data_IF_492825775031
#
_entry.id   IF_492825775031
#
_cell.length_a   1.000
_cell.length_b   1.000
_cell.length_c   1.000
_cell.angle_alpha   90.00
_cell.angle_beta   90.00
_cell.angle_gamma   90.00
#
_symmetry.space_group_name_H-M   'P 1'
#
loop_
_entity.id
_entity.type
_entity.pdbx_description
1 polymer ?
#
# COMPACT_ATOMS: atom_id res chain seq x y z
N UNK A 1 1.82 -12.04 -21.03
CA UNK A 1 0.57 -11.13 -21.92
C UNK A 1 -0.84 -11.73 -21.39
N UNK A 2 -1.01 -10.18 -21.31
CA UNK A 2 -2.57 -9.98 -20.97
C UNK A 2 -3.82 -9.75 -21.64
N UNK A 3 -4.71 -9.76 -21.54
CA UNK A 3 -6.32 -9.59 -22.11
C UNK A 3 -6.51 -8.37 -21.50
N UNK A 4 -6.90 -7.49 -22.53
CA UNK A 4 -7.76 -6.00 -21.83
C UNK A 4 -8.88 -6.05 -22.38
N UNK A 5 -9.78 -5.39 -21.57
CA UNK A 5 -11.24 -4.96 -21.99
C UNK A 5 -11.25 -3.64 -20.85
N UNK A 6 -12.28 -2.97 -21.77
CA UNK A 6 -12.38 -1.40 -21.01
C UNK A 6 -14.24 -1.51 -21.18
N UNK A 7 -14.95 -1.25 -19.94
CA UNK A 7 -16.49 -1.22 -19.99
C UNK A 7 -16.71 0.23 -20.43
N UNK A 8 -17.52 1.05 -20.43
CA UNK A 8 -17.86 2.24 -20.83
C UNK A 8 -19.18 2.17 -19.56
N UNK A 9 -19.20 3.12 -18.74
CA UNK A 9 -20.68 3.12 -17.93
C UNK A 9 -21.05 4.77 -18.08
N UNK A 10 -22.69 5.23 -18.41
CA UNK A 10 -22.91 6.09 -18.70
C UNK A 10 -24.24 6.18 -17.60
N UNK A 11 -24.48 7.26 -16.95
CA UNK A 11 -25.03 7.31 -16.32
C UNK A 11 -26.34 8.24 -16.47
N UNK A 12 -27.55 8.97 -15.86
CA UNK A 12 -28.73 9.72 -16.34
C UNK A 12 -27.97 10.87 -16.57
N UNK A 13 -27.27 11.27 -15.71
CA UNK A 13 -26.80 12.78 -16.17
C UNK A 13 -25.37 12.75 -17.46
N UNK A 14 -25.62 11.74 -18.33
CA UNK A 14 -24.07 11.85 -19.61
C UNK A 14 -22.34 11.76 -18.86
N UNK A 15 -22.61 11.04 -17.32
CA UNK A 15 -21.13 11.14 -17.13
C UNK A 15 -20.43 9.74 -16.93
N UNK A 16 -19.55 9.73 -18.11
CA UNK A 16 -19.00 8.79 -18.27
C UNK A 16 -17.94 7.95 -17.04
N UNK A 17 -18.01 6.98 -17.20
CA UNK A 17 -16.84 6.29 -16.02
C UNK A 17 -16.67 4.57 -17.16
N UNK A 18 -15.98 5.10 -17.35
CA UNK A 18 -14.71 3.28 -17.83
C UNK A 18 -14.06 2.49 -16.69
N UNK A 19 -14.32 1.38 -16.64
CA UNK A 19 -13.32 0.44 -16.23
C UNK A 19 -12.90 -0.30 -17.33
N UNK A 20 -11.46 -0.34 -16.59
CA UNK A 20 -10.49 -1.00 -17.43
C UNK A 20 -10.17 -2.31 -16.84
N UNK A 21 -9.71 -3.41 -17.49
CA UNK A 21 -9.30 -4.81 -17.20
C UNK A 21 -8.36 -4.94 -17.56
N UNK A 22 -7.16 -5.63 -16.77
CA UNK A 22 -6.09 -6.65 -17.38
C UNK A 22 -6.55 -8.12 -16.34
N UNK A 23 -6.27 -9.15 -17.66
CA UNK A 23 -6.26 -10.36 -17.21
C UNK A 23 -4.99 -11.14 -17.53
N UNK A 24 -4.32 -11.77 -17.16
CA UNK A 24 -3.24 -12.73 -16.99
C UNK A 24 -3.53 -14.33 -16.88
N UNK A 25 -2.20 -14.61 -16.83
CA UNK A 25 -2.71 -16.34 -16.63
C UNK A 25 -3.08 -16.46 -15.25
N UNK A 26 -2.48 -15.68 -13.90
CA UNK A 26 -2.70 -15.66 -12.56
C UNK A 26 -3.14 -14.25 -12.25
N UNK A 27 -3.11 -13.61 -12.77
CA UNK A 27 -4.03 -11.87 -12.27
C UNK A 27 -4.96 -11.23 -13.13
N UNK A 28 -5.65 -10.51 -12.36
CA UNK A 28 -6.68 -9.56 -12.44
C UNK A 28 -6.09 -8.29 -12.14
N UNK A 29 -6.10 -7.75 -12.88
CA UNK A 29 -5.97 -5.63 -12.63
C UNK A 29 -7.00 -4.93 -13.11
N UNK A 30 -7.46 -3.90 -12.48
CA UNK A 30 -8.60 -3.15 -13.15
C UNK A 30 -8.46 -1.80 -12.05
N UNK A 31 -8.64 -0.86 -12.74
CA UNK A 31 -9.09 0.65 -12.66
C UNK A 31 -9.82 1.35 -13.36
N UNK A 32 -10.10 2.59 -13.01
CA UNK A 32 -11.31 3.26 -13.50
C UNK A 32 -10.50 4.42 -14.12
N UNK A 33 -11.30 5.20 -15.19
CA UNK A 33 -11.28 6.03 -15.54
C UNK A 33 -12.41 7.09 -16.05
N UNK A 34 -12.30 8.08 -14.90
CA UNK A 34 -12.99 9.17 -15.16
C UNK A 34 -13.00 10.31 -15.88
N UNK A 35 -13.70 10.39 -17.20
CA UNK A 35 -13.64 11.37 -18.44
C UNK A 35 -14.01 12.95 -17.89
N UNK A 36 -13.55 13.88 -18.95
CA UNK A 36 -14.14 15.40 -18.92
C UNK A 36 -15.66 14.90 -18.37
N UNK A 37 -16.16 16.03 -17.69
CA UNK A 37 -17.62 16.30 -17.17
C UNK A 37 -18.62 16.99 -18.34
N UNK A 38 -17.51 17.86 -18.85
CA UNK A 38 -17.93 19.05 -20.14
C UNK A 38 -16.82 18.90 -21.19
N UNK A 39 -17.46 17.92 -22.43
CA UNK A 39 -16.12 18.20 -23.27
C UNK A 39 -15.85 19.25 -24.04
N UNK A 40 -16.58 20.65 -24.12
CA UNK A 40 -16.90 21.70 -24.94
C UNK A 40 -16.32 22.74 -23.59
N UNK A 41 -15.45 22.45 -22.66
CA UNK A 41 -15.06 23.08 -21.60
C UNK A 41 -13.42 22.70 -21.62
N UNK A 42 -12.14 23.98 -21.05
CA UNK A 42 -11.37 23.34 -21.09
C UNK A 42 -10.87 22.34 -20.29
N UNK A 43 -10.54 21.25 -20.35
CA UNK A 43 -10.27 20.52 -19.53
C UNK A 43 -9.05 20.52 -18.40
N UNK A 44 -8.29 21.69 -18.35
CA UNK A 44 -7.50 21.67 -17.51
C UNK A 44 -7.94 22.80 -16.15
N UNK A 45 -9.08 23.05 -16.45
CA UNK A 45 -10.32 23.87 -15.66
C UNK A 45 -11.17 22.66 -15.13
N UNK A 46 -11.00 21.26 -14.96
CA UNK A 46 -12.40 20.58 -14.79
C UNK A 46 -11.62 19.93 -13.81
N UNK A 47 -12.02 19.77 -12.25
CA UNK A 47 -11.71 19.44 -11.33
C UNK A 47 -13.09 18.14 -10.76
N UNK A 48 -12.85 17.31 -9.82
CA UNK A 48 -13.86 16.18 -8.87
C UNK A 48 -13.45 16.19 -7.93
N UNK A 49 -13.97 15.53 -7.30
CA UNK A 49 -13.53 14.85 -5.81
C UNK A 49 -14.37 13.26 -5.87
N UNK A 50 -13.27 12.28 -5.10
CA UNK A 50 -13.51 10.74 -5.39
C UNK A 50 -13.89 10.71 -3.97
N UNK A 51 -14.68 10.54 -3.22
CA UNK A 51 -15.20 10.82 -2.24
C UNK A 51 -14.70 9.11 -1.60
N UNK A 52 -15.32 8.16 -2.52
CA UNK A 52 -15.29 6.71 -2.24
C UNK A 52 -15.02 5.91 -3.23
N UNK A 53 -14.52 4.63 -2.89
CA UNK A 53 -14.85 3.49 -4.02
C UNK A 53 -15.38 2.22 -3.42
N UNK A 54 -16.22 2.25 -4.14
CA UNK A 54 -17.68 0.87 -4.21
C UNK A 54 -17.13 -0.26 -4.47
N UNK A 55 -15.45 -0.73 -5.12
CA UNK A 55 -14.79 -2.00 -5.11
C UNK A 55 -15.26 -3.05 -4.15
N UNK A 56 -15.02 -3.88 -3.93
CA UNK A 56 -15.70 -5.19 -3.72
C UNK A 56 -15.05 -6.47 -3.62
N UNK A 57 -13.97 -7.32 -2.34
CA UNK A 57 -13.64 -8.42 -2.80
C UNK A 57 -14.59 -9.74 -2.10
N UNK A 58 -14.96 -10.19 -2.47
CA UNK A 58 -15.81 -11.38 -1.92
C UNK A 58 -15.13 -12.73 -1.98
N UNK A 59 -15.22 -13.57 -1.00
CA UNK A 59 -14.57 -14.81 -0.87
C UNK A 59 -15.75 -15.89 -0.65
N UNK A 60 -15.66 -16.78 -0.72
CA UNK A 60 -15.98 -18.25 -0.46
C UNK A 60 -16.31 -18.71 1.01
N UNK A 61 -17.42 -18.98 1.64
CA UNK A 61 -16.79 -19.30 3.41
C UNK A 61 -16.27 -20.34 3.22
N UNK A 62 -15.40 -20.11 4.53
CA UNK A 62 -14.13 -21.07 4.65
C UNK A 62 -13.02 -20.04 4.67
N UNK A 63 -13.09 -19.29 3.82
CA UNK A 63 -11.88 -18.68 3.47
C UNK A 63 -10.84 -18.48 4.74
N UNK A 64 -9.63 -18.57 4.67
CA UNK A 64 -8.84 -17.92 5.88
C UNK A 64 -8.08 -16.39 5.61
N UNK A 65 -7.59 -15.88 6.28
CA UNK A 65 -6.73 -14.48 6.01
C UNK A 65 -5.52 -14.22 6.98
N UNK A 66 -4.38 -13.81 6.25
CA UNK A 66 -3.15 -13.59 6.85
C UNK A 66 -3.08 -11.83 6.86
N UNK A 67 -3.53 -10.70 7.55
CA UNK A 67 -3.72 -9.75 6.91
C UNK A 67 -2.91 -8.64 8.35
N UNK A 68 -2.47 -7.73 7.87
CA UNK A 68 -2.03 -6.59 8.60
C UNK A 68 -3.18 -5.57 9.41
N UNK A 69 -3.52 -5.25 10.43
CA UNK A 69 -4.44 -4.76 10.91
C UNK A 69 -3.97 -3.29 10.66
N UNK A 70 -4.55 -2.24 10.58
CA UNK A 70 -4.05 -1.32 10.57
C UNK A 70 -4.47 -0.55 12.22
N UNK A 71 -3.82 0.18 12.70
CA UNK A 71 -3.92 0.91 13.48
C UNK A 71 -4.70 1.71 13.50
N UNK A 72 -5.52 2.81 15.13
CA UNK A 72 -6.21 3.83 14.90
C UNK A 72 -5.37 5.07 14.79
N UNK A 73 -5.22 5.92 14.10
CA UNK A 73 -4.63 7.42 13.82
C UNK A 73 -4.05 7.78 15.29
N UNK A 74 -3.35 8.70 15.27
CA UNK A 74 -1.83 8.92 16.32
C UNK A 74 -1.78 10.44 16.31
N UNK A 75 -0.83 11.02 17.63
CA UNK A 75 0.17 12.43 17.25
C UNK A 75 0.92 11.94 17.33
N UNK A 76 1.79 13.07 17.42
CA UNK A 76 3.32 13.14 17.05
C UNK A 76 3.86 12.51 16.44
N UNK A 77 5.21 11.70 16.52
CA UNK A 77 5.71 10.50 15.63
C UNK A 77 4.51 9.17 15.43
N UNK A 78 3.41 9.17 16.43
CA UNK A 78 2.73 8.18 16.01
C UNK A 78 1.36 8.92 15.06
N UNK A 79 1.68 9.97 14.54
CA UNK A 79 0.73 10.31 13.23
C UNK A 79 0.96 9.35 12.22
N UNK A 80 2.00 8.67 12.12
CA UNK A 80 2.51 8.00 10.82
C UNK A 80 1.29 6.45 11.16
N UNK A 81 0.57 6.71 11.80
CA UNK A 81 -0.35 5.79 11.85
C UNK A 81 -1.71 5.91 11.12
N UNK A 82 -2.04 5.09 10.40
CA UNK A 82 -2.32 4.03 10.84
C UNK A 82 -0.80 2.75 9.67
N UNK A 83 -0.56 2.19 11.01
CA UNK A 83 0.86 1.86 11.08
C UNK A 83 0.89 0.19 9.97
N UNK A 84 1.96 -0.51 9.32
CA UNK A 84 1.91 -1.36 8.94
C UNK A 84 2.73 -2.80 9.67
N UNK A 85 3.01 -1.71 11.36
CA UNK A 85 3.98 -2.67 11.97
C UNK A 85 2.98 -3.14 12.70
N UNK A 86 2.09 -3.08 12.68
CA UNK A 86 0.86 -4.10 13.88
C UNK A 86 1.34 -5.83 13.28
N UNK A 87 1.19 -6.82 14.67
CA UNK A 87 1.02 -7.98 14.41
C UNK A 87 -0.22 -8.80 13.33
N UNK A 88 0.24 -9.50 12.78
CA UNK A 88 -0.57 -10.17 11.54
C UNK A 88 -1.29 -11.25 12.06
N UNK A 89 -2.23 -11.55 11.87
CA UNK A 89 -3.12 -12.57 12.67
C UNK A 89 -3.49 -13.90 11.67
N UNK A 90 -2.39 -14.71 11.58
CA UNK A 90 -2.53 -15.75 10.51
C UNK A 90 -3.62 -17.19 10.61
N UNK A 91 -4.27 -16.97 9.55
CA UNK A 91 -5.21 -18.02 9.67
C UNK A 91 -6.70 -17.83 10.08
N UNK A 92 -7.00 -16.51 10.07
CA UNK A 92 -8.05 -16.10 11.06
C UNK A 92 -9.08 -16.29 9.74
N UNK A 93 -10.38 -16.41 10.25
CA UNK A 93 -11.50 -16.55 9.65
C UNK A 93 -12.51 -15.06 9.25
N UNK A 94 -12.40 -15.21 7.86
CA UNK A 94 -12.39 -13.95 7.31
C UNK A 94 -13.64 -12.78 7.77
N UNK A 95 -14.27 -13.30 8.47
CA UNK A 95 -15.48 -12.91 8.92
C UNK A 95 -15.22 -11.87 9.95
N UNK A 96 -14.29 -11.88 10.89
CA UNK A 96 -13.20 -11.28 12.15
C UNK A 96 -13.26 -9.97 11.88
N UNK A 97 -13.68 -8.95 12.41
CA UNK A 97 -13.25 -7.84 12.22
C UNK A 97 -11.47 -7.56 12.53
N UNK A 98 -11.10 -6.28 11.99
CA UNK A 98 -9.92 -5.84 12.75
C UNK A 98 -9.41 -5.49 13.98
N UNK A 99 -8.42 -5.44 14.54
CA UNK A 99 -8.43 -5.70 16.23
C UNK A 99 -8.30 -4.05 16.38
N UNK A 100 -8.38 -3.46 15.40
CA UNK A 100 -8.62 -1.60 15.80
C UNK A 100 -9.94 -0.96 15.23
N UNK A 101 -10.63 -2.03 14.73
CA UNK A 101 -12.15 -1.30 13.75
C UNK A 101 -11.59 -0.28 12.49
N UNK A 102 -10.61 -0.63 11.75
CA UNK A 102 -9.72 0.05 10.85
C UNK A 102 -9.24 -0.27 9.71
N UNK A 103 -9.54 -1.96 9.60
CA UNK A 103 -9.48 -2.43 8.58
C UNK A 103 -7.90 -2.80 7.97
N UNK A 104 -7.25 -3.45 7.13
CA UNK A 104 -6.20 -4.17 6.93
C UNK A 104 -5.24 -3.07 5.62
N UNK A 105 -3.83 -2.98 6.08
CA UNK A 105 -3.14 -2.37 5.21
C UNK A 105 -2.58 -3.45 3.77
N UNK A 106 -2.65 -2.64 2.58
CA UNK A 106 -2.24 -3.69 1.31
C UNK A 106 -0.47 -4.35 1.69
N UNK A 107 -0.36 -4.88 1.46
CA UNK A 107 -1.03 -6.17 0.43
C UNK A 107 -1.87 -7.34 1.54
N UNK A 108 -2.86 -7.61 0.97
CA UNK A 108 -3.70 -8.89 1.75
C UNK A 108 -3.62 -9.92 1.22
N UNK A 109 -3.38 -11.18 1.82
CA UNK A 109 -3.38 -12.00 1.41
C UNK A 109 -4.82 -13.25 1.82
N UNK A 110 -5.37 -14.04 1.39
CA UNK A 110 -6.55 -15.02 1.63
C UNK A 110 -6.33 -16.26 1.14
N UNK A 111 -6.59 -17.35 1.73
CA UNK A 111 -6.47 -18.63 1.70
C UNK A 111 -7.42 -19.32 1.55
N UNK A 112 -8.32 -20.42 0.38
CA UNK A 112 -9.28 -20.88 0.24
C UNK A 112 -8.84 -22.74 0.24
N UNK A 113 -8.42 -23.71 1.22
CA UNK A 113 -8.09 -24.62 0.92
C UNK A 113 -6.63 -24.47 0.49
N UNK A 114 -6.38 -24.82 -0.87
CA UNK A 114 -4.90 -25.34 -1.69
C UNK A 114 -4.65 -23.51 -2.40
N UNK A 115 -5.78 -22.95 -2.64
CA UNK A 115 -5.73 -21.47 -3.63
C UNK A 115 -5.47 -20.26 -2.53
N UNK A 116 -4.41 -19.79 -3.05
CA UNK A 116 -4.12 -17.97 -2.09
C UNK A 116 -4.82 -17.05 -3.35
N UNK A 117 -5.22 -16.36 -2.65
CA UNK A 117 -5.55 -14.99 -3.30
C UNK A 117 -4.52 -14.01 -2.36
N UNK A 118 -3.79 -13.25 -3.06
CA UNK A 118 -3.31 -11.87 -2.89
C UNK A 118 -3.72 -10.59 -3.57
N UNK A 119 -4.71 -9.65 -2.65
CA UNK A 119 -4.51 -8.50 -3.02
C UNK A 119 -4.35 -7.27 -3.19
N UNK A 120 -3.92 -6.65 -3.67
CA UNK A 120 -3.20 -4.86 -3.89
C UNK A 120 -3.47 -3.86 -4.46
N UNK A 121 -2.41 -3.30 -4.61
CA UNK A 121 -2.73 -1.81 -5.70
C UNK A 121 -1.29 -1.37 -5.99
N UNK A 122 -1.48 -0.97 -7.12
CA UNK A 122 0.23 -0.30 -7.60
C UNK A 122 -0.34 0.95 -8.75
N UNK A 123 0.71 1.68 -9.04
CA UNK A 123 0.46 3.13 -9.89
C UNK A 123 -0.21 4.12 -8.74
N UNK A 124 0.04 3.89 -7.56
CA UNK A 124 -0.19 4.82 -6.42
C UNK A 124 0.96 6.31 -6.63
N UNK A 125 0.23 7.62 -7.02
CA UNK A 125 1.17 8.59 -7.10
C UNK A 125 0.62 9.50 -6.17
N UNK A 126 1.48 10.77 -5.82
CA UNK A 126 0.89 11.92 -5.17
C UNK A 126 -0.63 12.35 -5.57
N UNK A 127 -1.06 12.20 -6.63
CA UNK A 127 -2.81 12.94 -6.92
C UNK A 127 -3.71 11.91 -6.73
N UNK A 128 -3.26 10.86 -5.95
CA UNK A 128 -4.39 9.59 -5.10
C UNK A 128 -3.70 9.58 -3.98
N UNK A 129 -4.86 9.22 -3.03
CA UNK A 129 -4.20 8.41 -1.54
C UNK A 129 -3.74 6.74 -2.16
N UNK A 130 -3.51 6.59 -1.13
CA UNK A 130 -2.85 5.41 -0.68
C UNK A 130 -4.15 4.89 -0.04
N UNK A 131 -4.77 3.90 -0.50
CA UNK A 131 -5.84 2.55 -0.15
C UNK A 131 -5.75 1.45 0.78
N UNK A 132 -6.81 0.84 1.31
CA UNK A 132 -6.37 0.16 2.10
C UNK A 132 -7.93 -0.84 1.79
N UNK A 133 -7.88 -2.09 2.59
CA UNK A 133 -9.21 -3.02 2.53
C UNK A 133 -9.91 -2.34 3.96
N UNK A 134 -11.35 -2.34 4.13
CA UNK A 134 -12.02 -2.31 4.83
C UNK A 134 -12.03 -3.80 5.45
N UNK A 135 -12.49 -3.65 7.35
CA UNK A 135 -13.29 -4.25 7.48
C UNK A 135 -14.19 -5.28 6.59
N UNK A 136 -14.33 -6.78 7.37
CA UNK A 136 -15.60 -7.09 6.67
C UNK A 136 -16.86 -6.70 7.00
N UNK A 137 -17.86 -6.89 5.99
CA UNK A 137 -18.89 -6.75 6.20
C UNK A 137 -20.00 -7.62 5.47
N UNK A 138 -20.66 -8.29 6.03
CA UNK A 138 -21.90 -9.34 6.12
C UNK A 138 -22.58 -8.45 4.45
N UNK A 139 -22.66 -9.45 3.44
CA UNK A 139 -23.17 -9.28 2.10
C UNK A 139 -22.69 -7.70 0.81
N UNK A 140 -21.72 -7.47 1.31
CA UNK A 140 -20.82 -6.49 0.94
C UNK A 140 -19.01 -7.32 0.60
N UNK A 141 -18.32 -8.03 1.40
CA UNK A 141 -17.17 -8.42 1.66
C UNK A 141 -16.23 -7.24 2.47
N UNK A 142 -15.15 -7.59 1.62
CA UNK A 142 -14.19 -6.79 1.85
C UNK A 142 -14.15 -5.27 0.98
N UNK A 143 -14.13 -3.86 1.33
CA UNK A 143 -14.19 -2.82 0.26
C UNK A 143 -13.00 -2.14 0.13
N UNK A 144 -12.57 -1.35 -0.45
CA UNK A 144 -11.37 -0.33 -0.80
C UNK A 144 -11.85 0.85 0.24
N UNK A 145 -11.22 1.06 1.20
CA UNK A 145 -11.18 2.44 1.83
C UNK A 145 -10.36 3.23 2.06
N UNK A 146 -9.93 4.13 2.29
CA UNK A 146 -9.74 5.50 1.97
C UNK A 146 -9.05 6.09 3.61
N UNK A 147 -8.20 7.03 3.47
CA UNK A 147 -7.40 7.20 5.00
C UNK A 147 -8.81 7.68 5.42
N UNK A 148 -8.52 7.45 6.91
CA UNK A 148 -9.14 7.87 8.19
C UNK A 148 -9.27 9.83 7.91
N UNK A 149 -9.92 10.63 8.77
CA UNK A 149 -10.16 12.10 8.28
C UNK A 149 -9.25 12.19 9.82
N UNK A 150 -9.20 11.41 10.69
CA UNK A 150 -7.91 11.51 11.60
C UNK A 150 -6.36 11.33 11.72
N UNK A 151 -5.87 10.43 9.85
CA UNK A 151 -4.80 9.99 9.81
C UNK A 151 -3.98 11.97 10.00
N UNK A 152 -2.68 10.99 9.93
CA UNK A 152 -1.39 12.47 9.67
C UNK A 152 -2.07 13.57 10.65
N UNK A 153 -2.54 13.56 11.84
CA UNK A 153 -2.97 14.30 12.91
C UNK A 153 -3.97 15.17 12.37
N UNK A 154 -4.91 14.92 11.35
CA UNK A 154 -6.00 15.77 10.68
C UNK A 154 -5.37 16.70 9.62
N UNK A 155 -4.18 16.33 9.42
CA UNK A 155 -3.43 17.49 8.05
C UNK A 155 -4.16 16.97 6.69
N UNK A 156 -4.65 16.75 6.07
CA UNK A 156 -4.88 16.51 4.74
C UNK A 156 -6.33 16.15 4.55
N UNK A 157 -6.75 15.22 3.74
CA UNK A 157 -7.93 15.05 3.00
C UNK A 157 -8.38 13.56 3.23
N UNK A 158 -9.07 12.85 3.54
CA UNK A 158 -9.90 11.70 3.43
C UNK A 158 -10.44 11.18 1.97
N UNK A 159 -10.44 12.34 1.03
CA UNK A 159 -11.32 12.51 -0.26
C UNK A 159 -9.86 12.76 -0.93
N UNK A 160 -9.98 12.39 -2.39
CA UNK A 160 -9.16 12.80 -3.80
C UNK A 160 -9.86 14.39 -4.27
N UNK A 161 -8.87 14.83 -4.40
CA UNK A 161 -9.12 16.08 -5.44
C UNK A 161 -8.56 15.75 -6.51
N UNK A 162 -9.02 15.65 -7.28
CA UNK A 162 -8.31 15.24 -9.16
C UNK A 162 -8.93 16.59 -10.29
N UNK A 163 -7.80 16.20 -11.16
CA UNK A 163 -8.16 17.40 -12.74
C UNK A 163 -8.77 15.81 -13.67
N UNK A 164 -9.50 16.65 -13.83
CA UNK A 164 -10.47 15.49 -15.29
C UNK A 164 -9.33 15.76 -16.84
N UNK A 165 -9.46 14.49 -17.54
CA UNK A 165 -9.71 13.27 -17.37
C UNK A 165 -8.84 12.36 -16.32
N UNK A 166 -9.52 11.78 -15.49
CA UNK A 166 -8.54 11.29 -14.48
C UNK A 166 -8.33 9.17 -14.38
N UNK A 167 -7.09 9.07 -14.17
CA UNK A 167 -7.00 7.59 -14.01
C UNK A 167 -6.99 7.11 -12.52
N UNK A 168 -7.49 6.19 -12.12
CA UNK A 168 -7.09 5.89 -10.67
C UNK A 168 -5.80 4.48 -10.34
N UNK A 169 -5.42 4.61 -9.61
CA UNK A 169 -4.45 3.22 -9.67
C UNK A 169 -4.96 1.92 -9.77
N UNK A 170 -3.96 1.08 -9.95
CA UNK A 170 -4.76 -0.66 -10.58
C UNK A 170 -5.27 -0.78 -9.02
N UNK A 171 -6.00 -1.83 -9.32
CA UNK A 171 -6.56 -2.76 -7.74
C UNK A 171 -5.67 -4.02 -8.57
N UNK A 172 -4.87 -5.23 -7.49
CA UNK A 172 -4.31 -6.22 -8.34
C UNK A 172 -5.25 -7.46 -7.66
N UNK A 173 -5.76 -8.26 -8.02
CA UNK A 173 -5.25 -9.80 -7.67
C UNK A 173 -4.82 -10.85 -8.21
N UNK A 174 -3.72 -11.41 -7.64
CA UNK A 174 -3.62 -12.72 -8.18
C UNK A 174 -3.91 -13.96 -7.47
N UNK A 175 -3.65 -15.14 -7.93
CA UNK A 175 -4.50 -16.09 -7.56
C UNK A 175 -3.59 -17.29 -8.33
N UNK A 176 -3.37 -18.41 -7.27
CA UNK A 176 -2.82 -19.35 -7.42
C UNK A 176 -2.47 -20.13 -6.27
N UNK A 177 -1.64 -21.11 -6.31
CA UNK A 177 0.00 -21.38 -5.41
C UNK A 177 0.51 -20.68 -4.94
N UNK A 178 0.94 -20.94 -3.55
CA UNK A 178 1.49 -19.46 -3.17
C UNK A 178 3.05 -19.29 -3.47
N UNK A 179 3.37 -19.83 -4.32
CA UNK A 179 4.41 -19.68 -5.26
C UNK A 179 3.89 -18.96 -6.11
N UNK A 180 2.97 -18.98 -6.72
CA UNK A 180 2.67 -17.79 -7.78
C UNK A 180 2.85 -16.40 -7.38
N UNK A 181 2.12 -16.50 -6.05
CA UNK A 181 2.06 -15.39 -5.44
C UNK A 181 2.81 -14.30 -4.99
N UNK A 182 4.37 -15.16 -4.41
CA UNK A 182 5.57 -14.95 -4.28
C UNK A 182 6.42 -14.11 -5.47
N UNK A 183 6.18 -15.21 -6.74
CA UNK A 183 6.79 -15.19 -7.69
C UNK A 183 6.21 -13.92 -8.21
N UNK A 184 4.93 -13.24 -7.95
CA UNK A 184 3.73 -12.59 -9.32
C UNK A 184 4.97 -11.02 -9.80
N UNK A 185 4.72 -10.72 -10.92
CA UNK A 185 5.52 -9.16 -11.09
C UNK A 185 4.28 -8.25 -11.63
N UNK A 186 3.32 -8.41 -11.63
CA UNK A 186 2.13 -7.89 -12.05
C UNK A 186 2.21 -6.21 -11.35
N UNK A 187 2.71 -6.19 -10.01
CA UNK A 187 2.79 -4.71 -9.80
C UNK A 187 3.88 -3.59 -11.21
N UNK A 188 5.28 -4.66 -11.25
CA UNK A 188 5.54 -3.79 -12.71
C UNK A 188 4.80 -3.90 -13.71
N UNK A 189 4.64 -4.85 -14.35
CA UNK A 189 3.58 -5.75 -15.42
C UNK A 189 2.50 -4.35 -16.29
N UNK A 190 1.87 -3.91 -14.80
CA UNK A 190 0.84 -2.65 -14.75
C UNK A 190 1.35 -1.63 -15.02
N UNK A 191 2.75 -0.91 -14.09
CA UNK A 191 3.20 0.50 -14.54
C UNK A 191 4.53 0.33 -14.70
N UNK A 192 4.62 1.32 -15.40
CA UNK A 192 6.10 1.64 -15.80
C UNK A 192 7.28 2.04 -14.60
N UNK A 193 8.48 1.69 -14.13
CA UNK A 193 9.06 2.42 -13.71
C UNK A 193 9.21 4.14 -13.51
N UNK A 194 9.03 4.57 -12.62
CA UNK A 194 8.66 5.90 -12.76
C UNK A 194 9.93 6.44 -12.26
N UNK A 195 11.24 6.05 -11.77
CA UNK A 195 12.37 6.77 -11.77
C UNK A 195 13.27 5.45 -12.30
N UNK A 196 14.24 5.60 -13.00
CA UNK A 196 15.55 4.64 -13.07
C UNK A 196 16.65 4.87 -12.27
N UNK A 197 17.73 4.19 -11.56
CA UNK A 197 18.55 4.25 -10.94
C UNK A 197 19.10 4.66 -11.60
N UNK A 198 20.16 6.43 -11.29
CA UNK A 198 21.17 6.44 -11.63
C UNK A 198 22.76 6.13 -11.48
N UNK A 199 22.58 5.57 -10.70
CA UNK A 199 23.46 4.61 -9.88
C UNK A 199 23.30 3.11 -9.95
N UNK A 200 24.18 1.95 -9.92
CA UNK A 200 24.03 0.66 -9.56
C UNK A 200 24.23 0.35 -7.79
N UNK A 201 23.00 -0.13 -7.51
CA UNK A 201 22.85 -0.22 -6.24
C UNK A 201 23.58 -1.75 -5.70
N UNK A 202 24.63 -1.98 -4.69
CA UNK A 202 24.79 -2.76 -4.50
C UNK A 202 24.04 -3.56 -3.16
N UNK A 203 23.41 -4.59 -3.02
CA UNK A 203 22.34 -4.85 -1.64
C UNK A 203 23.58 -5.99 -0.90
N UNK A 204 23.05 -5.48 0.29
CA UNK A 204 24.01 -6.01 1.21
C UNK A 204 23.16 -6.38 2.45
N UNK A 205 23.66 -6.65 3.48
CA UNK A 205 23.89 -7.48 4.67
C UNK A 205 24.33 -6.07 5.87
N UNK A 206 23.15 -5.80 7.07
CA UNK A 206 23.53 -4.68 7.54
C UNK A 206 23.41 -4.88 9.43
N UNK A 207 24.31 -4.46 9.93
CA UNK A 207 24.05 -4.42 11.54
C UNK A 207 23.22 -3.21 11.84
N UNK A 208 22.03 -3.47 12.70
CA UNK A 208 21.26 -2.15 13.17
C UNK A 208 20.92 -2.29 14.97
N UNK A 209 21.55 -1.23 15.02
CA UNK A 209 21.28 -1.15 16.86
C UNK A 209 19.65 -1.86 17.87
N UNK A 210 18.96 -0.86 17.08
CA UNK A 210 17.17 -0.41 17.44
C UNK A 210 16.81 -1.91 17.91
N UNK A 211 17.05 -2.91 16.43
CA UNK A 211 16.59 -4.27 17.17
C UNK A 211 16.60 -4.92 17.83
N UNK A 212 17.89 -4.50 18.70
CA UNK A 212 18.58 -4.96 20.49
C UNK A 212 17.77 -3.84 21.31
N UNK A 213 18.45 -2.75 21.22
CA UNK A 213 18.91 -1.78 22.44
C UNK A 213 17.71 -0.67 22.05
N UNK A 214 17.23 -0.71 20.64
CA UNK A 214 15.84 0.41 20.58
C UNK A 214 16.33 1.65 20.75
N UNK A 215 15.48 2.83 20.54
CA UNK A 215 15.89 4.15 20.85
C UNK A 215 17.18 4.90 21.19
N UNK A 216 17.25 4.14 22.47
CA UNK A 216 18.70 4.85 23.35
C UNK A 216 19.73 3.79 22.72
N UNK A 217 19.46 3.09 21.36
CA UNK A 217 21.71 2.57 20.86
C UNK A 217 21.69 3.75 20.33
N UNK A 218 21.11 4.36 19.45
CA UNK A 218 21.40 5.81 18.96
C UNK A 218 21.84 6.99 19.30
N UNK A 219 22.90 6.08 19.86
CA UNK A 219 24.30 7.09 20.51
C UNK A 219 25.47 7.03 20.00
N UNK A 220 27.07 7.64 19.92
CA UNK A 220 27.96 7.36 19.41
C UNK A 220 28.34 6.30 19.86
N UNK A 221 28.79 5.77 21.00
CA UNK A 221 29.41 4.68 21.64
C UNK A 221 28.95 3.26 21.00
N UNK A 222 27.58 3.33 20.85
CA UNK A 222 26.64 2.19 20.53
C UNK A 222 26.95 1.92 19.48
N UNK A 223 26.52 2.78 18.11
CA UNK A 223 27.29 3.07 16.77
C UNK A 223 28.27 2.39 16.56
N UNK A 224 29.01 3.22 17.23
CA UNK A 224 30.73 2.10 16.96
C UNK A 224 30.90 1.08 17.25
N UNK A 225 30.16 0.02 18.27
CA UNK A 225 29.86 -1.03 18.43
C UNK A 225 29.21 -1.78 17.27
N UNK A 226 28.41 -1.18 16.73
CA UNK A 226 27.78 -1.96 15.47
C UNK A 226 28.18 -1.66 13.99
N UNK A 227 28.94 -0.88 13.83
CA UNK A 227 29.88 -1.09 12.74
C UNK A 227 31.33 -1.84 13.10
N UNK A 228 31.72 -2.05 14.19
CA UNK A 228 32.59 -2.84 14.28
C UNK A 228 32.15 -4.47 14.33
N UNK A 229 30.85 -4.56 15.01
CA UNK A 229 29.85 -5.17 14.76
C UNK A 229 29.85 -6.30 13.31
N UNK A 230 29.59 -5.19 12.48
CA UNK A 230 29.26 -5.50 11.22
C UNK A 230 30.26 -5.41 9.97
N UNK A 231 32.13 -5.26 10.97
CA UNK A 231 33.03 -5.31 10.32
C UNK A 231 33.61 -6.82 10.57
N UNK A 232 33.34 -7.50 11.68
CA UNK A 232 33.52 -8.57 12.35
C UNK A 232 32.73 -9.60 11.41
N UNK A 233 31.25 -9.37 11.19
CA UNK A 233 30.48 -10.32 10.72
C UNK A 233 30.60 -10.43 8.54
N UNK A 234 31.46 -9.53 8.38
CA UNK A 234 31.66 -8.81 7.28
C UNK A 234 30.52 -8.58 6.53
N UNK A 235 29.38 -7.79 6.79
CA UNK A 235 28.69 -7.04 6.72
C UNK A 235 28.39 -5.95 6.04
N UNK A 236 27.71 -5.68 4.97
CA UNK A 236 28.22 -4.65 3.79
C UNK A 236 28.29 -2.99 4.36
N UNK A 237 27.19 -3.10 5.25
CA UNK A 237 26.88 -2.07 6.24
C UNK A 237 26.20 -1.78 7.85
N UNK A 238 26.05 -0.76 7.95
CA UNK A 238 25.63 -0.07 9.29
C UNK A 238 24.26 0.68 9.19
N UNK A 239 23.28 0.25 9.58
CA UNK A 239 21.99 0.81 9.31
C UNK A 239 21.90 2.12 11.02
N UNK A 240 22.11 3.26 10.63
CA UNK A 240 21.94 4.19 11.97
C UNK A 240 20.52 4.61 11.83
N UNK A 241 20.06 4.37 12.84
CA UNK A 241 18.35 4.68 12.69
C UNK A 241 18.32 6.54 13.00
N UNK A 242 16.53 6.76 13.08
CA UNK A 242 16.06 7.94 13.31
C UNK A 242 16.74 8.81 14.57
N UNK A 243 16.92 10.18 14.15
CA UNK A 243 17.06 10.85 15.16
C UNK A 243 18.71 10.94 15.48
N UNK A 244 19.54 10.14 14.73
CA UNK A 244 21.30 10.39 13.99
C UNK A 244 21.51 11.88 15.09
N UNK A 245 21.04 12.60 13.95
CA UNK A 245 21.21 14.42 13.99
C UNK A 245 21.16 15.08 14.94
N UNK A 246 20.29 14.51 16.26
CA UNK A 246 20.34 14.93 17.21
C UNK A 246 21.04 14.61 18.43
N UNK A 247 20.99 13.10 18.82
CA UNK A 247 21.32 12.25 19.72
C UNK A 247 23.20 12.30 19.59
N UNK A 248 23.61 11.95 18.60
CA UNK A 248 24.82 12.04 18.18
C UNK A 248 26.04 13.00 17.80
N UNK A 249 24.82 14.12 17.62
CA UNK A 249 25.74 15.70 17.24
C UNK A 249 26.14 15.19 16.01
N UNK A 250 26.06 16.53 15.14
CA UNK A 250 26.44 16.89 13.66
C UNK A 250 27.98 16.92 13.61
N UNK A 251 28.73 17.43 14.74
CA UNK A 251 29.73 17.52 14.82
C UNK A 251 30.66 16.77 14.83
N UNK A 252 30.21 15.40 15.09
CA UNK A 252 30.87 14.00 14.93
C UNK A 252 30.58 13.47 13.84
N UNK A 253 29.43 13.62 13.19
CA UNK A 253 29.82 13.12 11.85
C UNK A 253 30.38 13.42 10.57
N UNK A 254 30.52 14.50 10.84
CA UNK A 254 31.31 15.06 9.79
C UNK A 254 33.15 15.01 9.72
#
# INVERSE_FOLDING_TARGET
VANELTMTFKNEQERILEVTFRVSDDDVAFRYNISVVHPDRDPDLQRTLILSEASSFNFPEGTTTYLCPMAAPGILWAHARPSYEEVYTPDAPMNVKSQFDHGYSFPCLFRQQDTWVLVSETGTTGSYCGTHLSDYEEGKGYTIAFPDEEENGGYGSAFVGCQLPFTTPWRTITVGPLKTLVETTVAYDLVEPRYEASVEYNPGRYTWSWLIWQDASVNWDDQIRFIDLASDLKFEYCLVDNWWDQQIGRDRMT
#
